data_IF_481649901866
#
_entry.id   IF_481649901866
#
_cell.length_a   1.000
_cell.length_b   1.000
_cell.length_c   1.000
_cell.angle_alpha   90.00
_cell.angle_beta   90.00
_cell.angle_gamma   90.00
#
_symmetry.space_group_name_H-M   'P 1'
#
loop_
_entity.id
_entity.type
_entity.pdbx_description
1 polymer ?
#
# COMPACT_ATOMS: atom_id res chain seq x y z
N UNK A 1 -2.47 -3.77 10.41
CA UNK A 1 -1.48 -4.48 10.32
C UNK A 1 -0.87 -4.24 9.74
N UNK A 2 -1.13 -2.95 8.11
CA UNK A 2 -0.66 -2.92 6.83
C UNK A 2 0.47 -1.93 7.72
N UNK A 3 -0.44 -0.84 7.90
CA UNK A 3 0.79 0.69 8.15
C UNK A 3 1.98 -0.14 9.09
N UNK A 4 1.32 -0.68 9.93
CA UNK A 4 2.61 -1.08 11.01
C UNK A 4 3.74 -1.99 10.09
N UNK A 5 3.36 -2.92 9.52
CA UNK A 5 4.46 -3.56 8.63
C UNK A 5 5.23 -2.67 7.68
N UNK A 6 4.44 -1.90 7.06
CA UNK A 6 4.85 -0.67 6.12
C UNK A 6 6.06 0.16 6.75
N UNK A 7 5.64 0.63 7.72
CA UNK A 7 6.47 1.65 8.53
C UNK A 7 7.70 0.81 9.34
N UNK A 8 7.64 -0.19 10.09
CA UNK A 8 8.48 -1.53 9.90
C UNK A 8 9.71 -1.71 8.86
N UNK A 9 9.36 -1.99 8.04
CA UNK A 9 9.95 -2.14 6.22
C UNK A 9 10.39 -0.42 5.94
N UNK A 10 10.14 0.57 6.22
CA UNK A 10 10.64 2.10 5.65
C UNK A 10 11.67 2.52 7.10
N UNK A 11 11.21 1.90 8.17
CA UNK A 11 11.81 2.54 9.24
C UNK A 11 13.36 1.45 9.67
N UNK A 12 13.40 0.08 9.54
CA UNK A 12 13.89 -0.67 9.93
C UNK A 12 13.40 -1.29 11.81
N UNK A 13 12.69 -0.10 12.02
CA UNK A 13 12.53 -0.45 13.77
C UNK A 13 11.36 -0.82 13.73
N UNK A 14 11.65 -2.04 15.27
CA UNK A 14 10.44 -2.34 15.63
C UNK A 14 9.32 -1.11 16.03
N UNK A 15 7.88 -1.65 15.84
CA UNK A 15 6.44 -0.94 16.97
C UNK A 15 6.57 0.35 17.64
N UNK A 16 7.55 -0.45 18.51
CA UNK A 16 8.08 0.53 20.09
C UNK A 16 8.77 1.57 19.78
N UNK A 17 9.32 1.88 18.69
CA UNK A 17 10.26 2.95 18.40
C UNK A 17 10.03 3.58 17.21
N UNK A 18 9.39 2.74 15.91
CA UNK A 18 8.27 4.02 15.28
C UNK A 18 7.07 4.33 15.45
N UNK A 19 6.54 3.75 16.36
CA UNK A 19 5.12 4.42 17.18
C UNK A 19 4.08 4.39 16.07
N UNK A 20 3.72 4.14 14.81
CA UNK A 20 2.62 3.16 14.26
C UNK A 20 2.13 2.25 14.26
N UNK A 21 1.08 2.38 14.81
CA UNK A 21 0.71 0.71 16.45
C UNK A 21 -0.55 0.16 15.61
N UNK A 22 -1.48 1.19 14.80
CA UNK A 22 -2.61 0.54 14.04
C UNK A 22 -2.62 1.23 12.54
N UNK A 23 -4.20 0.59 11.99
CA UNK A 23 -4.52 1.37 10.89
C UNK A 23 -4.93 2.63 10.75
N UNK A 24 -5.39 3.44 11.90
CA UNK A 24 -5.64 4.53 11.78
C UNK A 24 -4.83 5.74 11.89
N UNK A 25 -5.49 7.14 11.53
CA UNK A 25 -4.68 8.57 11.77
C UNK A 25 -4.03 8.56 13.62
N UNK A 26 -4.91 8.24 14.46
CA UNK A 26 -4.65 8.01 15.92
C UNK A 26 -3.73 7.01 16.09
N UNK A 27 -3.83 6.08 15.49
CA UNK A 27 -2.28 5.39 15.97
C UNK A 27 -0.94 5.19 14.91
N UNK A 28 -0.96 6.88 14.36
CA UNK A 28 0.16 7.34 13.65
C UNK A 28 0.44 6.75 12.15
N UNK A 29 -0.74 6.41 11.77
CA UNK A 29 -0.66 5.78 10.33
C UNK A 29 -1.21 7.09 9.58
N UNK A 30 0.48 7.06 8.84
CA UNK A 30 0.47 8.78 7.72
C UNK A 30 0.08 9.94 8.99
N UNK A 31 0.02 9.61 10.33
CA UNK A 31 -0.71 10.86 11.01
C UNK A 31 0.71 11.91 11.37
N UNK A 32 0.45 13.03 11.68
CA UNK A 32 1.06 14.07 11.97
C UNK A 32 2.93 13.87 13.04
N UNK A 33 2.61 12.98 13.66
CA UNK A 33 3.65 12.45 14.73
C UNK A 33 4.61 11.53 13.49
N UNK A 34 4.09 10.63 12.48
CA UNK A 34 4.60 9.85 11.97
C UNK A 34 5.43 10.61 10.83
N UNK A 35 4.69 11.82 10.46
CA UNK A 35 5.73 12.76 9.19
C UNK A 35 6.63 13.69 9.70
N UNK A 36 6.42 14.13 11.59
CA UNK A 36 7.13 14.58 12.00
C UNK A 36 8.36 14.26 12.01
N UNK A 37 8.75 12.80 12.42
CA UNK A 37 9.30 12.17 13.01
C UNK A 37 9.99 10.46 12.31
N UNK A 38 9.22 9.72 12.65
CA UNK A 38 9.97 8.24 12.06
C UNK A 38 10.34 8.54 10.23
N UNK A 39 9.61 9.12 9.53
CA UNK A 39 9.19 9.23 7.94
C UNK A 39 10.17 9.99 7.70
N UNK A 40 11.00 10.84 8.43
CA UNK A 40 12.40 11.22 7.78
C UNK A 40 13.60 10.57 8.34
N UNK A 41 13.34 9.57 8.83
CA UNK A 41 14.02 8.52 8.95
C UNK A 41 13.86 7.16 8.10
N UNK A 42 13.57 6.72 7.05
CA UNK A 42 13.15 5.79 6.50
C UNK A 42 14.47 5.73 5.38
N UNK A 43 14.70 4.64 5.01
CA UNK A 43 15.63 3.95 3.97
C UNK A 43 15.74 4.72 2.61
N UNK A 44 14.28 5.42 2.81
CA UNK A 44 14.31 6.40 1.31
C UNK A 44 15.43 7.69 1.67
N UNK A 45 15.41 8.00 2.47
CA UNK A 45 15.74 9.29 2.74
C UNK A 45 17.15 8.69 2.77
N UNK A 46 17.75 7.86 3.39
CA UNK A 46 19.28 7.43 3.53
C UNK A 46 19.31 6.97 1.82
N UNK A 47 19.14 6.13 0.84
CA UNK A 47 19.48 6.24 -0.28
C UNK A 47 19.19 7.97 -0.73
N UNK A 48 18.39 8.73 -0.61
CA UNK A 48 18.61 10.19 -1.41
C UNK A 48 20.16 10.85 -1.42
N UNK A 49 20.28 10.46 0.34
CA UNK A 49 21.71 11.17 0.94
C UNK A 49 23.07 10.38 0.63
N UNK A 50 22.65 9.21 -0.07
CA UNK A 50 23.57 7.88 -0.03
C UNK A 50 23.69 8.39 -2.03
N UNK A 51 23.22 9.11 -3.14
CA UNK A 51 23.40 9.66 -4.03
C UNK A 51 22.34 8.79 -4.84
N UNK A 52 21.41 7.74 -4.52
CA UNK A 52 20.45 7.56 -5.22
C UNK A 52 19.74 8.42 -6.12
N UNK A 53 18.85 7.94 -7.42
CA UNK A 53 17.87 9.03 -7.46
C UNK A 53 16.77 7.94 -7.27
N UNK A 54 15.85 8.06 -6.66
CA UNK A 54 14.56 7.24 -5.88
C UNK A 54 13.19 7.74 -6.53
N UNK A 55 13.07 6.74 -6.48
CA UNK A 55 10.83 6.26 -7.26
C UNK A 55 10.21 5.97 -6.51
N UNK A 56 9.30 6.14 -5.85
CA UNK A 56 7.89 5.08 -5.55
C UNK A 56 6.96 5.02 -6.43
N UNK A 57 6.08 4.02 -6.39
CA UNK A 57 5.19 3.71 -7.10
C UNK A 57 4.23 3.17 -6.00
N UNK A 58 2.76 3.45 -5.93
CA UNK A 58 1.79 2.73 -5.09
C UNK A 58 1.36 2.85 -4.06
N UNK A 59 0.87 2.15 -3.53
CA UNK A 59 0.02 2.33 -1.82
C UNK A 59 1.32 2.80 -1.25
N UNK A 60 1.07 3.78 -0.33
CA UNK A 60 2.05 4.10 0.60
C UNK A 60 1.59 3.51 2.17
N UNK A 61 1.19 4.68 3.04
CA UNK A 61 0.05 3.83 4.41
C UNK A 61 -0.61 4.41 4.64
N UNK A 62 -1.46 3.62 5.26
CA UNK A 62 -3.13 3.91 4.94
C UNK A 62 -3.13 5.81 4.80
N UNK A 63 -4.55 5.72 4.47
CA UNK A 63 -4.75 7.51 5.02
C UNK A 63 -4.05 8.61 4.39
N UNK A 64 -2.93 8.12 3.71
CA UNK A 64 -1.86 8.69 2.99
C UNK A 64 -2.82 9.70 1.81
N UNK A 65 -1.95 11.51 1.57
CA UNK A 65 -2.78 12.01 0.60
C UNK A 65 -4.29 12.19 0.90
N UNK A 66 -4.83 11.97 2.20
CA UNK A 66 -5.96 12.59 2.61
C UNK A 66 -5.83 13.89 3.52
N UNK A 67 -6.61 15.42 3.19
CA UNK A 67 -6.41 16.48 3.64
C UNK A 67 -5.87 16.90 5.37
N UNK A 68 -6.70 15.64 6.24
CA UNK A 68 -6.39 15.17 7.68
C UNK A 68 -5.10 14.94 7.83
N UNK A 69 -3.73 14.41 6.54
CA UNK A 69 -2.50 14.56 6.91
C UNK A 69 -1.65 14.77 5.77
N UNK A 70 -1.89 16.01 5.82
CA UNK A 70 -1.76 17.21 4.59
C UNK A 70 -1.94 17.02 2.66
N UNK A 71 -2.94 15.81 2.79
CA UNK A 71 -3.28 15.96 1.66
C UNK A 71 -2.11 15.48 0.49
N UNK A 72 -2.59 15.47 -0.93
CA UNK A 72 -1.44 14.85 -1.97
C UNK A 72 0.17 16.18 -2.32
N UNK A 73 -0.27 16.74 -1.62
CA UNK A 73 0.71 17.63 -1.50
C UNK A 73 1.75 17.28 -0.74
N UNK A 74 1.45 16.14 0.73
CA UNK A 74 2.42 15.58 1.06
C UNK A 74 3.35 14.39 0.59
N UNK A 75 4.71 14.82 0.15
CA UNK A 75 5.74 13.99 -0.30
C UNK A 75 6.25 13.33 0.65
N UNK A 76 6.32 12.30 1.43
CA UNK A 76 8.03 11.93 2.08
C UNK A 76 9.05 11.98 1.79
N UNK A 77 9.64 12.51 1.95
CA UNK A 77 11.36 12.78 2.63
C UNK A 77 11.86 11.29 1.86
N UNK A 78 13.10 11.67 0.61
CA UNK A 78 13.84 10.46 0.19
C UNK A 78 13.14 10.19 -1.45
N UNK A 79 12.16 10.76 -1.46
CA UNK A 79 11.44 10.27 -2.92
C UNK A 79 11.91 11.49 -4.29
N UNK A 80 12.57 11.05 -5.09
CA UNK A 80 12.90 11.88 -6.17
C UNK A 80 11.78 11.99 -7.16
N UNK A 81 10.87 10.67 -7.28
CA UNK A 81 9.87 11.38 -7.98
C UNK A 81 8.49 10.07 -6.75
N UNK A 82 7.43 10.89 -6.72
CA UNK A 82 6.51 9.84 -6.14
C UNK A 82 5.10 9.76 -6.92
N UNK A 83 4.96 8.75 -6.67
CA UNK A 83 3.15 8.13 -7.28
C UNK A 83 2.87 7.59 -6.18
N UNK A 84 1.90 8.36 -5.28
CA UNK A 84 1.33 7.60 -3.92
C UNK A 84 -0.06 7.81 -4.30
N UNK A 85 -0.50 6.31 -4.02
CA UNK A 85 -2.35 5.95 -3.80
C UNK A 85 -2.63 6.82 -2.66
N UNK A 86 -4.08 7.65 -3.34
CA UNK A 86 -4.64 8.30 -2.19
C UNK A 86 -5.71 7.40 -1.19
N UNK A 87 -5.59 7.60 0.11
CA UNK A 87 -6.24 6.93 1.09
C UNK A 87 -5.96 5.14 1.28
N UNK A 88 -6.73 4.49 0.99
CA UNK A 88 -6.70 3.10 1.20
C UNK A 88 -6.68 2.50 -0.55
N UNK A 89 -6.49 1.03 -0.22
CA UNK A 89 -6.54 -0.12 -1.34
C UNK A 89 -7.94 0.01 -2.01
N UNK A 90 -7.31 0.73 -3.81
CA UNK A 90 -8.63 0.06 -4.29
C UNK A 90 -7.40 0.05 -6.04
N UNK A 91 -8.70 0.13 -6.91
CA UNK A 91 -7.84 -0.25 -8.27
C UNK A 91 -8.35 -0.04 -9.47
N UNK A 92 -9.69 1.16 -9.56
CA UNK A 92 -10.23 1.75 -10.24
C UNK A 92 -10.73 3.55 -9.12
N UNK A 93 -11.61 4.16 -9.73
CA UNK A 93 -12.17 5.20 -8.97
C UNK A 93 -11.16 5.88 -8.18
N UNK A 94 -9.67 6.04 -8.43
CA UNK A 94 -8.72 6.48 -7.31
C UNK A 94 -8.17 7.74 -7.90
N UNK A 95 -7.76 8.33 -6.52
CA UNK A 95 -6.76 9.54 -7.23
C UNK A 95 -4.81 9.08 -6.88
N UNK A 96 -3.93 9.48 -7.42
CA UNK A 96 -2.84 9.45 -7.09
C UNK A 96 -1.82 11.01 -6.80
N UNK A 97 -1.40 11.20 -5.65
CA UNK A 97 -0.25 12.18 -5.62
C UNK A 97 0.63 12.10 -6.19
N UNK A 98 0.79 12.33 -7.42
CA UNK A 98 1.79 12.44 -8.36
C UNK A 98 2.79 13.67 -8.14
N UNK A 99 3.92 13.41 -7.77
CA UNK A 99 4.99 14.82 -7.29
C UNK A 99 4.37 15.70 -7.11
N UNK A 100 3.24 15.51 -5.89
CA UNK A 100 2.52 16.90 -4.65
C UNK A 100 1.27 16.93 -5.53
N UNK A 101 1.15 16.09 -6.88
CA UNK A 101 -0.15 17.24 -7.69
C UNK A 101 -1.52 15.54 -7.87
N UNK A 102 -2.48 16.18 -7.58
CA UNK A 102 -3.22 15.31 -7.91
C UNK A 102 -3.86 14.59 -9.29
N UNK A 103 -3.71 13.34 -9.50
CA UNK A 103 -3.92 12.68 -10.65
C UNK A 103 -5.31 11.85 -10.35
N UNK A 104 -6.20 11.93 -11.28
CA UNK A 104 -7.15 11.04 -10.77
C UNK A 104 -7.89 10.22 -12.18
N UNK A 105 -8.09 9.15 -11.85
CA UNK A 105 -8.31 7.94 -12.31
C UNK A 105 -9.98 6.83 -12.21
N UNK A 106 -10.71 6.68 -13.58
CA UNK A 106 -11.59 6.33 -13.20
C UNK A 106 -11.86 4.70 -13.38
N UNK A 107 -12.57 4.02 -14.12
CA UNK A 107 -12.97 2.37 -14.36
C UNK A 107 -12.55 2.22 -15.77
N UNK A 108 -11.97 2.73 -16.36
CA UNK A 108 -11.19 1.80 -17.73
C UNK A 108 -10.17 0.92 -17.39
N UNK A 109 -10.53 -0.25 -17.36
CA UNK A 109 -9.55 -1.84 -17.45
C UNK A 109 -8.57 -0.87 -17.98
N UNK A 110 -8.35 -0.65 -19.57
CA UNK A 110 -7.43 0.11 -20.38
C UNK A 110 -6.24 0.97 -19.60
N UNK A 111 -7.16 1.72 -18.91
CA UNK A 111 -6.32 2.95 -18.51
C UNK A 111 -5.89 3.26 -17.24
N UNK A 112 -7.33 2.70 -16.36
CA UNK A 112 -7.12 3.25 -15.44
C UNK A 112 -6.78 1.91 -14.05
N UNK A 113 -6.22 0.77 -14.30
CA UNK A 113 -5.97 -0.36 -13.53
C UNK A 113 -4.99 0.09 -13.15
N UNK A 114 -4.63 0.16 -11.42
CA UNK A 114 -3.93 0.86 -10.58
C UNK A 114 -2.47 -0.37 -11.18
N UNK A 115 -2.76 -1.03 -10.59
CA UNK A 115 -1.26 -1.90 -11.22
C UNK A 115 -0.92 -1.55 -12.61
N UNK A 116 -1.62 -1.24 -13.73
CA UNK A 116 -1.00 -1.16 -14.88
C UNK A 116 -0.39 0.24 -14.56
N UNK A 117 -0.96 1.13 -14.31
CA UNK A 117 -0.53 2.57 -14.14
C UNK A 117 0.98 2.26 -12.93
N UNK A 118 1.11 1.83 -12.19
CA UNK A 118 2.08 1.72 -11.48
C UNK A 118 3.48 1.00 -12.67
N UNK A 119 2.84 0.18 -12.74
CA UNK A 119 4.23 -0.53 -14.17
C UNK A 119 4.40 0.41 -15.13
N UNK A 120 3.03 1.57 -15.72
CA UNK A 120 3.57 2.39 -16.46
C UNK A 120 4.87 3.78 -16.43
N UNK A 121 4.34 4.00 -15.09
CA UNK A 121 5.19 4.74 -14.15
C UNK A 121 6.14 4.61 -13.69
N UNK A 122 6.58 3.20 -14.07
CA UNK A 122 8.12 2.55 -13.19
C UNK A 122 9.06 2.64 -14.34
N UNK A 123 8.55 2.38 -15.69
CA UNK A 123 9.05 2.02 -16.97
C UNK A 123 9.30 3.63 -17.69
N UNK A 124 8.54 4.90 -17.29
CA UNK A 124 8.55 6.22 -17.76
C UNK A 124 9.79 6.63 -16.71
N UNK A 125 9.36 6.09 -15.33
CA UNK A 125 10.97 6.39 -14.80
C UNK A 125 12.21 5.62 -15.14
N UNK A 126 12.51 4.43 -15.67
CA UNK A 126 13.53 3.63 -15.79
C UNK A 126 14.04 4.43 -17.39
N UNK A 127 13.14 4.64 -18.55
CA UNK A 127 13.44 5.89 -19.52
C UNK A 127 14.23 7.02 -19.37
N UNK A 128 14.09 7.59 -18.28
CA UNK A 128 14.64 8.59 -17.88
C UNK A 128 15.64 8.84 -16.88
N UNK A 129 16.27 7.79 -16.30
CA UNK A 129 16.58 7.63 -14.99
C UNK A 129 18.62 8.11 -15.83
N UNK A 130 19.24 8.50 -14.75
CA UNK A 130 20.53 8.76 -15.67
C UNK A 130 21.74 7.40 -15.42
N UNK A 131 21.70 7.02 -16.21
CA UNK A 131 23.36 5.79 -15.90
C UNK A 131 24.01 5.91 -15.44
N UNK A 132 24.19 7.25 -15.67
CA UNK A 132 26.03 7.46 -14.67
C UNK A 132 25.29 7.74 -12.97
N UNK A 133 24.18 7.38 -12.34
CA UNK A 133 23.79 7.59 -10.98
C UNK A 133 23.25 5.88 -10.78
N UNK A 134 22.96 5.55 -9.77
CA UNK A 134 22.39 4.18 -8.84
C UNK A 134 21.03 4.86 -8.72
N UNK A 135 19.90 4.22 -9.38
CA UNK A 135 18.62 4.32 -8.88
C UNK A 135 18.02 2.71 -8.17
N UNK A 136 16.77 3.59 -7.28
CA UNK A 136 16.51 2.97 -6.01
C UNK A 136 15.01 3.32 -6.36
N UNK A 137 14.18 2.01 -6.52
CA UNK A 137 12.59 2.00 -6.90
C UNK A 137 11.64 1.08 -6.11
N UNK A 138 10.76 1.54 -5.58
CA UNK A 138 9.79 1.11 -4.49
C UNK A 138 8.95 0.71 -5.79
N UNK A 139 8.29 -0.28 -5.81
CA UNK A 139 7.07 -0.68 -6.01
C UNK A 139 5.95 -1.44 -5.33
N UNK A 140 5.05 -0.76 -5.36
CA UNK A 140 3.77 -0.75 -3.97
C UNK A 140 2.67 -1.10 -4.21
N UNK A 141 2.51 -2.28 -5.24
CA UNK A 141 1.01 -2.75 -5.65
C UNK A 141 0.31 -2.66 -4.54
N UNK A 142 -1.32 -3.01 -4.42
CA UNK A 142 -2.17 -2.85 -3.28
C UNK A 142 -2.37 -4.19 -3.60
N UNK A 143 -2.69 -5.00 -4.95
CA UNK A 143 -2.68 -6.16 -4.96
C UNK A 143 -2.18 -7.65 -4.49
N UNK A 144 -3.03 -8.16 -4.18
CA UNK A 144 -4.60 -8.72 -4.20
C UNK A 144 -5.45 -8.53 -2.87
N UNK A 145 -5.51 -7.19 -2.54
CA UNK A 145 -6.54 -6.85 -1.11
C UNK A 145 -7.45 -6.58 -1.43
N UNK A 146 -8.15 -6.81 -1.04
CA UNK A 146 -9.28 -6.03 -1.41
C UNK A 146 -9.79 -4.98 -1.35
N UNK A 147 -10.67 -4.35 -2.44
CA UNK A 147 -11.57 -5.30 -3.15
C UNK A 147 -10.80 -5.87 -3.92
N UNK A 148 -11.36 -7.28 -4.14
CA UNK A 148 -10.36 -8.24 -5.06
C UNK A 148 -10.26 -8.14 -6.90
N UNK A 149 -10.75 -6.79 -6.70
CA UNK A 149 -10.64 -6.64 -8.41
C UNK A 149 -9.41 -6.70 -9.60
N UNK A 150 -9.72 -7.79 -10.04
CA UNK A 150 -8.43 -8.70 -11.04
C UNK A 150 -8.76 -7.82 -12.60
N UNK A 151 -7.62 -7.98 -13.02
CA UNK A 151 -7.82 -7.62 -14.72
C UNK A 151 -8.92 -8.64 -15.07
N UNK A 152 -9.36 -8.19 -15.97
CA UNK A 152 -10.85 -8.94 -17.18
C UNK A 152 -10.20 -10.28 -17.74
N UNK A 153 -8.50 -9.75 -17.96
CA UNK A 153 -7.72 -11.45 -18.68
C UNK A 153 -7.61 -12.86 -17.67
N UNK A 154 -7.92 -12.56 -16.66
CA UNK A 154 -8.02 -13.54 -16.03
C UNK A 154 -9.37 -14.26 -14.92
N UNK A 155 -10.05 -13.35 -15.44
CA UNK A 155 -11.83 -13.36 -14.95
C UNK A 155 -12.10 -15.03 -14.93
N UNK A 156 -11.45 -15.46 -15.74
CA UNK A 156 -11.95 -17.28 -16.16
C UNK A 156 -10.88 -18.37 -15.48
N UNK A 157 -9.27 -18.17 -15.19
CA UNK A 157 -8.74 -18.30 -14.42
C UNK A 157 -8.99 -19.28 -13.55
N UNK A 158 -10.05 -19.10 -13.04
CA UNK A 158 -10.33 -20.08 -11.61
C UNK A 158 -11.32 -20.39 -11.32
N UNK A 159 -12.70 -20.69 -12.51
CA UNK A 159 -13.83 -20.61 -12.48
C UNK A 159 -14.05 -21.95 -11.64
N UNK A 160 -13.15 -22.69 -12.46
CA UNK A 160 -13.11 -24.38 -11.90
C UNK A 160 -12.52 -24.56 -10.71
N UNK A 161 -12.18 -24.03 -10.29
CA UNK A 161 -11.18 -24.36 -8.90
C UNK A 161 -11.62 -23.85 -7.42
N UNK A 162 -11.64 -24.26 -6.64
CA UNK A 162 -11.90 -23.90 -5.04
C UNK A 162 -11.03 -24.00 -4.40
N UNK A 163 -10.40 -22.52 -3.71
CA UNK A 163 -9.17 -22.79 -2.26
C UNK A 163 -9.19 -23.84 -1.68
N UNK A 164 -8.33 -24.41 -1.25
CA UNK A 164 -8.86 -26.04 -0.44
C UNK A 164 -9.24 -25.47 1.21
N UNK A 165 -10.22 -25.87 0.81
CA UNK A 165 -11.01 -26.33 2.43
C UNK A 165 -10.50 -27.32 3.32
N UNK A 166 -9.48 -27.28 4.50
CA UNK A 166 -9.04 -27.81 5.02
C UNK A 166 -10.40 -28.48 6.23
N UNK A 167 -10.01 -29.37 7.29
CA UNK A 167 -11.11 -29.64 8.28
C UNK A 167 -11.46 -28.47 9.19
N UNK A 168 -10.01 -27.61 9.32
CA UNK A 168 -10.02 -26.22 9.90
C UNK A 168 -11.07 -25.37 9.45
N UNK A 169 -11.06 -25.49 8.43
CA UNK A 169 -11.93 -24.62 7.54
C UNK A 169 -13.15 -24.14 7.89
N UNK A 170 -13.86 -22.56 8.70
CA UNK A 170 -14.82 -22.59 8.37
C UNK A 170 -15.67 -23.00 9.75
N UNK A 171 -15.28 -23.83 10.67
CA UNK A 171 -15.56 -24.13 11.67
C UNK A 171 -16.33 -23.29 12.59
N UNK A 172 -17.63 -23.48 12.73
CA UNK A 172 -18.47 -22.60 13.99
C UNK A 172 -17.48 -22.53 15.29
N UNK A 173 -17.73 -21.61 16.10
CA UNK A 173 -17.04 -21.48 17.49
C UNK A 173 -18.00 -22.53 18.29
N UNK A 174 -16.85 -23.28 18.82
CA UNK A 174 -17.05 -24.22 20.10
C UNK A 174 -16.72 -23.48 21.14
N UNK A 175 -17.04 -24.17 22.62
CA UNK A 175 -16.48 -23.63 23.60
C UNK A 175 -14.63 -24.28 23.88
N UNK A 176 -14.63 -25.07 22.99
CA UNK A 176 -13.45 -25.90 22.50
C UNK A 176 -12.01 -24.88 22.38
N UNK A 177 -12.37 -23.50 21.39
CA UNK A 177 -11.69 -22.73 20.61
C UNK A 177 -11.17 -21.02 21.76
N UNK A 178 -9.69 -20.86 21.85
CA UNK A 178 -9.52 -19.71 22.20
C UNK A 178 -10.49 -18.74 22.53
N UNK A 179 -10.38 -17.74 23.64
CA UNK A 179 -11.54 -16.56 23.21
C UNK A 179 -11.18 -15.59 22.85
N UNK A 180 -9.70 -15.33 22.09
CA UNK A 180 -9.28 -14.78 20.70
C UNK A 180 -10.41 -14.92 19.47
N UNK A 181 -10.06 -16.05 19.27
CA UNK A 181 -11.20 -16.53 17.75
C UNK A 181 -12.36 -16.50 18.15
N UNK A 182 -13.29 -16.15 19.15
CA UNK A 182 -13.95 -16.31 19.38
C UNK A 182 -14.78 -15.40 18.85
N UNK A 183 -14.29 -14.07 18.74
CA UNK A 183 -14.37 -12.49 18.70
C UNK A 183 -14.51 -12.43 17.14
N UNK A 184 -14.57 -13.34 16.23
CA UNK A 184 -14.34 -12.56 14.74
C UNK A 184 -16.13 -13.21 14.36
N UNK A 185 -16.73 -13.08 13.24
CA UNK A 185 -17.58 -13.52 12.79
C UNK A 185 -17.93 -14.59 12.20
N UNK A 186 -18.65 -16.15 12.89
CA UNK A 186 -18.64 -17.10 12.74
C UNK A 186 -19.84 -18.14 12.44
N UNK A 187 -19.65 -18.43 11.51
CA UNK A 187 -18.81 -18.88 10.11
C UNK A 187 -18.60 -17.60 9.53
N UNK A 188 -17.69 -17.63 8.87
CA UNK A 188 -17.23 -17.05 8.11
C UNK A 188 -18.88 -17.05 6.46
N UNK A 189 -19.15 -15.65 6.45
CA UNK A 189 -20.72 -15.88 5.13
C UNK A 189 -20.35 -15.86 3.98
N UNK A 190 -20.79 -16.34 3.17
CA UNK A 190 -20.40 -17.26 2.15
C UNK A 190 -20.02 -16.11 0.82
N UNK A 191 -20.26 -14.80 1.09
CA UNK A 191 -19.76 -13.36 0.25
C UNK A 191 -18.32 -13.25 0.42
N UNK A 192 -17.44 -14.14 1.46
CA UNK A 192 -16.32 -13.69 1.78
C UNK A 192 -15.19 -14.85 0.53
#
# INVERSE_FOLDING_TARGET
FLCISRSSLLTGQYIHNHGAINNSISGECSGHGWQAGPEKETFAVHFQEGGYTTMYAGKYLNQYGIPEVGGVEHIPPGWDSWVGLVGNSKYYNYKLSVNGTMEAHGDDYETDYLTNIIRKKAFDFLDNVNDDQPFFMMLSTPASHHPFDYEPKYASNFTERSAPRTPNFNIPNGLDKPWLLRQGVQPLPDDV
#
